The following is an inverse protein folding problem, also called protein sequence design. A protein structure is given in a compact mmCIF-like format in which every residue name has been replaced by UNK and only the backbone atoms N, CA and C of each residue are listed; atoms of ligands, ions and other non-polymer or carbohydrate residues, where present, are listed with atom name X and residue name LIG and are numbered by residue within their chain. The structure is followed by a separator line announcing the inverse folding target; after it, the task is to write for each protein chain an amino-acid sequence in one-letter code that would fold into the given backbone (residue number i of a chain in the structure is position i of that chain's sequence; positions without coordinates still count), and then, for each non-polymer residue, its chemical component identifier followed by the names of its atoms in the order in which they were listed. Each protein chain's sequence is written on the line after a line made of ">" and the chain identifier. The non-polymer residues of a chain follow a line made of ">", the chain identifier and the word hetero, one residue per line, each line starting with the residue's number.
data_IF_478426650586
#
_entry.id   IF_478426650586
#
_cell.length_a   1.000
_cell.length_b   1.000
_cell.length_c   1.000
_cell.angle_alpha   90.00
_cell.angle_beta   90.00
_cell.angle_gamma   90.00
#
_symmetry.space_group_name_H-M   'P 1'
#
loop_
_entity.id
_entity.type
_entity.pdbx_description
1 polymer ?
#
# COMPACT_ATOMS: atom_id res chain seq x y z
N UNK A 1 9.02 -4.41 -5.55
CA UNK A 1 8.94 -3.02 -4.91
C UNK A 1 7.69 -2.73 -4.82
N UNK A 2 6.58 -2.48 -4.39
CA UNK A 2 5.09 -2.22 -4.97
C UNK A 2 4.67 -1.17 -3.86
N UNK A 3 5.17 -0.86 -2.78
CA UNK A 3 4.92 0.35 -1.95
C UNK A 3 6.11 1.11 -2.06
N UNK A 4 5.62 2.28 -2.45
CA UNK A 4 6.85 3.56 -2.25
C UNK A 4 6.48 5.13 -1.40
N UNK A 5 8.02 5.42 -1.14
CA UNK A 5 7.61 6.59 -0.18
C UNK A 5 7.56 7.93 -0.99
N UNK A 6 6.95 9.06 -0.43
CA UNK A 6 6.75 10.33 -1.17
C UNK A 6 6.86 11.52 -0.31
N UNK A 7 8.08 12.15 -0.61
CA UNK A 7 8.27 13.46 0.54
C UNK A 7 7.87 12.88 1.90
N UNK A 8 8.22 11.61 2.20
CA UNK A 8 8.58 11.03 3.13
C UNK A 8 7.34 10.06 3.60
N UNK A 9 6.43 10.08 3.10
CA UNK A 9 5.13 9.47 3.14
C UNK A 9 5.34 8.20 2.84
N UNK A 10 5.06 7.11 4.17
CA UNK A 10 4.59 5.81 2.67
C UNK A 10 3.03 5.34 2.60
N UNK A 11 2.99 4.66 2.29
CA UNK A 11 1.25 3.59 2.19
C UNK A 11 1.05 3.05 3.80
N UNK A 12 0.15 3.08 4.41
CA UNK A 12 0.08 2.91 5.08
C UNK A 12 -0.85 1.50 4.69
N UNK A 13 -0.64 0.44 5.19
CA UNK A 13 -1.28 -1.36 5.61
C UNK A 13 -1.88 -1.39 6.76
N UNK A 14 -3.60 -2.07 6.66
CA UNK A 14 -3.80 -2.95 7.65
C UNK A 14 -2.85 -3.74 8.62
N UNK A 15 -3.01 -3.70 10.17
CA UNK A 15 -2.50 -4.37 10.68
C UNK A 15 -2.66 -5.69 10.96
N UNK A 16 -3.98 -6.72 10.01
CA UNK A 16 -3.67 -7.59 10.39
C UNK A 16 -3.71 -8.36 8.84
N UNK A 17 -2.30 -7.37 7.93
CA UNK A 17 -1.88 -7.72 6.62
C UNK A 17 -2.67 -8.40 5.35
N UNK A 18 -4.08 -7.97 6.14
CA UNK A 18 -5.25 -8.76 5.02
C UNK A 18 -5.41 -7.23 3.64
N UNK A 19 -4.67 -7.50 2.74
CA UNK A 19 -4.62 -6.98 1.82
C UNK A 19 -3.47 -7.60 0.52
N UNK A 20 -3.58 -7.10 -0.57
CA UNK A 20 -3.03 -7.78 -1.85
C UNK A 20 -2.88 -6.47 -2.84
N UNK A 21 -1.49 -6.28 -3.34
CA UNK A 21 -0.83 -5.22 -4.12
C UNK A 21 0.10 -6.46 -4.89
N UNK A 22 -0.65 -6.39 -6.40
CA UNK A 22 -0.13 -6.93 -7.73
C UNK A 22 1.53 -6.90 -8.22
N UNK A 23 2.01 -7.60 -8.40
CA UNK A 23 3.52 -7.51 -8.39
C UNK A 23 4.12 -5.81 -9.13
N UNK A 24 2.78 -5.81 -10.03
CA UNK A 24 3.08 -4.47 -11.20
C UNK A 24 2.27 -3.23 -11.10
N UNK A 25 1.61 -3.70 -9.53
CA UNK A 25 0.75 -2.60 -8.87
C UNK A 25 2.02 -1.34 -8.49
N UNK A 26 1.25 -0.05 -8.06
CA UNK A 26 2.28 1.00 -7.53
C UNK A 26 1.83 1.70 -6.77
N UNK A 27 2.04 1.81 -5.65
CA UNK A 27 1.22 2.33 -4.38
C UNK A 27 2.04 3.47 -4.00
N UNK A 28 1.91 4.54 -3.70
CA UNK A 28 2.80 5.93 -3.81
C UNK A 28 2.16 6.61 -2.98
N UNK A 29 3.36 7.55 -1.78
CA UNK A 29 2.98 8.44 -0.98
C UNK A 29 1.43 8.19 0.15
N UNK A 30 1.17 9.19 0.40
CA UNK A 30 -0.34 9.50 1.39
C UNK A 30 -1.67 8.06 0.73
N UNK A 31 -1.00 7.03 1.06
CA UNK A 31 -2.38 6.05 0.55
C UNK A 31 -2.48 5.11 1.63
N UNK A 32 -3.98 4.97 2.30
CA UNK A 32 -4.36 4.01 3.27
C UNK A 32 -5.03 3.04 2.45
N UNK A 33 -4.16 1.38 2.66
CA UNK A 33 -5.20 0.31 1.91
C UNK A 33 -6.00 0.01 3.52
N UNK A 34 -6.98 -0.39 3.34
CA UNK A 34 -7.44 -1.12 4.54
C UNK A 34 -8.41 -2.57 4.20
N UNK A 35 -8.60 -3.10 5.20
CA UNK A 35 -8.32 -4.93 5.36
C UNK A 35 -9.56 -5.10 4.65
N UNK A 36 -8.86 -6.47 3.22
CA UNK A 36 -9.42 -7.09 2.41
C UNK A 36 -9.19 -6.17 1.10
N UNK A 37 -8.56 -4.71 1.06
CA UNK A 37 -8.03 -4.33 -0.30
C UNK A 37 -7.23 -4.92 -1.39
N UNK A 38 -7.62 -5.08 -2.58
CA UNK A 38 -6.98 -5.47 -3.44
C UNK A 38 -6.10 -4.40 -4.36
N UNK A 39 -5.36 -4.20 -5.51
CA UNK A 39 -4.63 -3.35 -6.34
C UNK A 39 -4.03 -3.93 -7.14
#
# INVERSE_FOLDING_TARGET
>A
MTLYTLDGVAPQTPEDGDFWVAPDANVIGKVALESATSV
#
